data_IF_471241558603
#
_entry.id   IF_471241558603
#
_cell.length_a   1.000
_cell.length_b   1.000
_cell.length_c   1.000
_cell.angle_alpha   90.00
_cell.angle_beta   90.00
_cell.angle_gamma   90.00
#
_symmetry.space_group_name_H-M   'P 1'
#
loop_
_entity.id
_entity.type
_entity.pdbx_description
1 polymer ?
#
# COMPACT_ATOMS: atom_id res chain seq x y z
N UNK A 1 56.91 32.10 54.57
CA UNK A 1 55.74 33.02 54.42
C UNK A 1 55.72 33.70 52.76
N UNK A 2 54.84 32.42 52.09
CA UNK A 2 54.23 32.56 50.37
C UNK A 2 53.16 32.26 50.63
N UNK A 3 52.36 33.41 50.29
CA UNK A 3 50.92 33.22 49.99
C UNK A 3 50.91 32.93 48.53
N UNK A 4 50.38 31.43 47.76
CA UNK A 4 49.68 31.84 46.51
C UNK A 4 48.40 32.11 46.27
N UNK A 5 48.17 33.11 45.87
CA UNK A 5 46.78 33.33 44.89
C UNK A 5 46.62 32.94 43.77
N UNK A 6 45.72 31.73 43.68
CA UNK A 6 45.31 30.92 42.52
C UNK A 6 44.00 31.70 42.20
N UNK A 7 43.87 32.39 40.77
CA UNK A 7 42.95 32.85 40.19
C UNK A 7 42.27 31.99 39.39
N UNK A 8 41.37 31.65 39.53
CA UNK A 8 40.13 30.40 38.74
C UNK A 8 39.77 31.63 37.72
N UNK A 9 40.04 31.15 36.35
CA UNK A 9 39.46 31.41 35.15
C UNK A 9 37.98 30.82 34.82
N UNK A 10 37.15 31.74 35.54
CA UNK A 10 35.93 30.91 34.71
C UNK A 10 35.88 31.25 33.12
N UNK A 11 35.89 29.77 32.43
CA UNK A 11 35.61 30.06 30.94
C UNK A 11 34.36 30.71 30.59
N UNK A 12 34.28 31.64 29.86
CA UNK A 12 33.28 32.03 28.56
C UNK A 12 32.66 30.40 27.96
N UNK A 13 31.13 31.08 28.30
CA UNK A 13 30.41 30.08 27.63
C UNK A 13 30.47 30.37 25.83
N UNK A 14 30.34 29.31 24.78
CA UNK A 14 31.09 29.12 23.58
C UNK A 14 29.94 30.19 22.64
N UNK A 15 30.34 30.91 21.79
CA UNK A 15 29.53 31.94 20.68
C UNK A 15 28.26 31.06 20.19
N UNK A 16 27.61 31.40 19.55
CA UNK A 16 26.20 30.96 19.18
C UNK A 16 26.03 30.47 17.71
N UNK A 17 27.17 31.01 17.00
CA UNK A 17 28.25 30.27 15.62
C UNK A 17 28.79 28.59 15.89
N UNK A 18 29.49 28.34 17.21
CA UNK A 18 29.78 27.25 17.26
C UNK A 18 28.49 25.68 17.41
N UNK A 19 27.47 26.40 18.03
CA UNK A 19 26.20 25.37 18.12
C UNK A 19 25.63 25.55 17.20
N UNK A 20 25.25 26.53 16.48
CA UNK A 20 24.48 25.93 15.46
C UNK A 20 25.87 25.05 14.01
N UNK A 21 27.03 25.08 14.33
CA UNK A 21 27.89 24.51 12.95
C UNK A 21 27.60 22.83 13.72
N UNK A 22 27.62 22.63 15.46
CA UNK A 22 27.41 21.03 15.58
C UNK A 22 26.43 20.68 15.75
N UNK A 23 24.81 21.42 15.46
CA UNK A 23 23.31 21.05 15.33
C UNK A 23 23.72 20.20 13.84
N UNK A 24 24.05 21.40 12.80
CA UNK A 24 24.20 21.02 11.36
C UNK A 24 24.90 19.87 11.12
N UNK A 25 26.30 19.22 11.95
CA UNK A 25 26.87 18.80 11.88
C UNK A 25 26.06 17.01 12.31
N UNK A 26 25.49 17.11 13.49
CA UNK A 26 24.35 16.10 14.24
C UNK A 26 23.68 16.09 13.21
N UNK A 27 22.77 16.85 12.45
CA UNK A 27 21.36 16.22 11.25
C UNK A 27 22.20 16.08 9.82
N UNK A 28 23.22 16.28 9.73
CA UNK A 28 23.78 15.37 8.49
C UNK A 28 24.62 14.10 8.92
N UNK A 29 24.69 13.91 10.06
CA UNK A 29 25.04 12.48 10.61
C UNK A 29 23.88 11.86 10.74
N UNK A 30 22.81 12.40 10.93
CA UNK A 30 21.56 11.13 11.06
C UNK A 30 20.95 11.56 9.78
N UNK A 31 21.34 12.27 9.21
CA UNK A 31 20.60 12.20 6.92
C UNK A 31 21.79 11.05 6.34
N UNK A 32 22.52 10.75 6.85
CA UNK A 32 23.58 9.88 6.20
C UNK A 32 23.87 8.43 7.03
N UNK A 33 23.13 8.61 8.31
CA UNK A 33 22.93 7.03 9.20
C UNK A 33 21.43 6.12 8.41
N UNK A 34 20.22 7.20 8.26
CA UNK A 34 19.22 7.06 7.88
C UNK A 34 19.11 6.53 6.55
N UNK A 35 19.94 7.61 5.34
CA UNK A 35 20.17 6.91 4.07
C UNK A 35 21.04 5.63 3.94
N UNK A 36 21.49 5.20 4.94
CA UNK A 36 22.60 4.13 5.28
C UNK A 36 21.68 2.94 5.68
N UNK A 37 21.18 3.17 6.27
CA UNK A 37 19.75 2.27 6.80
C UNK A 37 18.89 1.88 5.43
N UNK A 38 18.37 2.87 5.07
CA UNK A 38 17.48 2.63 3.76
C UNK A 38 18.15 2.11 2.57
N UNK A 39 19.56 2.27 2.48
CA UNK A 39 20.10 1.33 1.47
C UNK A 39 20.43 -0.39 1.84
N UNK A 40 21.35 -0.13 2.80
CA UNK A 40 21.39 -1.62 4.01
C UNK A 40 19.70 -2.33 3.74
N UNK A 41 18.86 -2.03 3.91
CA UNK A 41 17.31 -2.49 3.21
C UNK A 41 17.09 -2.85 2.28
N UNK A 42 17.49 -2.15 0.84
CA UNK A 42 17.77 -2.42 -0.30
C UNK A 42 18.28 -3.36 -0.85
N UNK A 43 19.99 -3.49 0.01
CA UNK A 43 20.69 -4.37 -0.42
C UNK A 43 20.42 -6.02 -0.26
N UNK A 44 20.18 -6.16 1.24
CA UNK A 44 20.19 -6.89 1.89
C UNK A 44 18.93 -8.28 1.05
N UNK A 45 17.71 -7.50 0.46
CA UNK A 45 16.27 -8.56 0.11
C UNK A 45 16.47 -9.40 -0.87
N UNK A 46 16.77 -10.59 -1.14
CA UNK A 46 16.59 -11.16 -2.15
C UNK A 46 15.08 -10.55 -2.91
N UNK A 47 15.50 -10.60 -4.34
CA UNK A 47 14.28 -9.82 -5.22
C UNK A 47 13.39 -11.06 -5.39
N UNK A 48 13.65 -12.18 -4.47
CA UNK A 48 11.94 -13.64 -5.22
C UNK A 48 11.14 -13.14 -4.24
N UNK A 49 10.85 -12.33 -3.97
CA UNK A 49 9.45 -12.03 -3.39
C UNK A 49 8.24 -10.69 -3.56
N UNK A 50 8.89 -10.35 -4.24
CA UNK A 50 8.22 -9.00 -5.12
C UNK A 50 6.43 -9.49 -5.51
N UNK A 51 6.38 -10.96 -5.78
CA UNK A 51 5.47 -11.30 -7.11
C UNK A 51 3.52 -11.19 -6.19
N UNK A 52 3.61 -11.27 -4.77
CA UNK A 52 2.40 -11.55 -4.25
C UNK A 52 1.55 -10.68 -4.00
N UNK A 53 1.44 -9.06 -4.29
CA UNK A 53 0.50 -8.05 -4.82
C UNK A 53 -0.10 -7.27 -5.44
N UNK A 54 0.11 -8.16 -6.48
CA UNK A 54 -1.26 -8.14 -7.81
C UNK A 54 -2.75 -8.41 -7.57
N UNK A 55 -3.22 -9.23 -6.75
CA UNK A 55 -4.36 -9.83 -6.31
C UNK A 55 -5.38 -8.54 -5.67
N UNK A 56 -4.73 -7.50 -4.96
CA UNK A 56 -5.75 -6.43 -3.97
C UNK A 56 -6.59 -5.34 -4.83
N UNK A 57 -5.95 -5.42 -6.22
CA UNK A 57 -6.53 -4.03 -6.67
C UNK A 57 -7.52 -4.19 -7.38
N UNK A 58 -8.47 -5.52 -7.76
CA UNK A 58 -9.57 -5.89 -8.77
C UNK A 58 -10.44 -5.77 -7.88
N UNK A 59 -11.00 -5.39 -6.40
CA UNK A 59 -12.26 -5.76 -5.64
C UNK A 59 -12.57 -4.20 -5.15
N UNK A 60 -12.15 -3.07 -5.41
CA UNK A 60 -12.53 -1.66 -5.14
C UNK A 60 -13.72 -1.41 -6.36
N UNK A 61 -13.83 -1.64 -7.54
CA UNK A 61 -14.68 -1.14 -8.60
C UNK A 61 -16.15 -1.50 -8.79
N UNK A 62 -16.84 -1.37 -7.14
CA UNK A 62 -18.25 -2.00 -7.21
C UNK A 62 -18.58 -0.83 -6.34
N UNK A 63 -18.81 0.17 -5.36
CA UNK A 63 -19.75 0.82 -5.13
C UNK A 63 -19.87 2.87 -5.95
N UNK A 64 -20.90 2.91 -6.42
CA UNK A 64 -21.05 4.35 -7.37
C UNK A 64 -22.36 4.28 -8.13
N UNK A 65 -23.17 3.18 -7.90
CA UNK A 65 -24.40 3.78 -8.06
C UNK A 65 -25.56 4.01 -7.43
N UNK A 66 -25.45 5.20 -7.03
CA UNK A 66 -27.02 5.98 -6.06
C UNK A 66 -27.22 7.14 -6.93
N UNK A 67 -28.13 6.56 -7.95
CA UNK A 67 -29.30 8.25 -8.71
C UNK A 67 -29.49 9.04 -7.48
N UNK A 68 -29.25 10.20 -8.54
CA UNK A 68 -29.22 11.73 -8.27
C UNK A 68 -30.81 12.11 -9.39
N UNK A 69 -31.84 12.58 -9.03
CA UNK A 69 -32.71 13.08 -9.22
C UNK A 69 -32.19 14.25 -10.59
N UNK A 70 -32.95 14.22 -11.83
CA UNK A 70 -32.69 15.22 -12.59
C UNK A 70 -33.60 16.58 -12.16
N UNK A 71 -32.88 17.72 -11.65
CA UNK A 71 -33.04 19.05 -11.52
C UNK A 71 -32.93 19.58 -13.17
N UNK A 72 -33.94 19.91 -13.86
CA UNK A 72 -34.09 20.50 -15.03
C UNK A 72 -32.76 22.18 -14.29
N UNK A 73 -31.95 22.40 -14.93
CA UNK A 73 -31.36 23.59 -15.44
C UNK A 73 -30.90 24.14 -16.45
N UNK A 74 -31.55 25.55 -16.41
CA UNK A 74 -31.99 26.09 -17.78
C UNK A 74 -30.26 26.38 -18.29
N UNK A 75 -29.79 25.80 -19.44
CA UNK A 75 -28.53 26.21 -20.21
C UNK A 75 -28.78 27.66 -20.48
N UNK A 76 -28.06 28.76 -19.98
CA UNK A 76 -27.53 30.00 -20.27
C UNK A 76 -26.50 29.59 -21.33
N UNK A 77 -26.49 29.81 -22.63
CA UNK A 77 -25.40 30.16 -23.38
C UNK A 77 -25.11 31.33 -23.86
N UNK A 78 -23.29 31.65 -23.77
CA UNK A 78 -22.82 32.82 -23.87
C UNK A 78 -22.85 33.10 -25.28
N UNK A 79 -23.34 33.69 -26.31
CA UNK A 79 -23.31 34.00 -27.70
C UNK A 79 -21.68 35.05 -27.99
N UNK A 80 -20.66 33.81 -27.99
CA UNK A 80 -19.48 34.32 -28.34
C UNK A 80 -19.51 34.77 -30.01
N UNK A 81 -19.65 36.34 -30.17
CA UNK A 81 -19.50 36.70 -31.55
C UNK A 81 -17.84 36.58 -32.02
N UNK A 82 -17.75 36.13 -32.64
CA UNK A 82 -16.47 35.86 -33.58
C UNK A 82 -15.82 37.15 -34.24
N UNK A 83 -15.36 38.24 -34.25
CA UNK A 83 -15.05 39.00 -35.07
C UNK A 83 -14.22 38.29 -35.82
N UNK A 84 -14.43 38.33 -37.01
CA UNK A 84 -13.27 38.29 -38.04
C UNK A 84 -11.96 38.59 -38.39
N UNK A 85 -10.65 37.98 -37.86
CA UNK A 85 -9.56 38.75 -37.87
C UNK A 85 -9.17 38.49 -39.42
N UNK A 86 -8.32 39.50 -39.72
CA UNK A 86 -8.36 39.73 -41.25
C UNK A 86 -7.03 38.71 -41.71
N UNK A 87 -7.51 38.50 -42.72
CA UNK A 87 -6.57 37.18 -43.50
C UNK A 87 -5.54 37.60 -43.67
N UNK A 88 -4.27 37.35 -43.04
CA UNK A 88 -2.65 37.75 -42.89
C UNK A 88 -2.43 36.53 -44.60
N UNK A 89 -1.83 37.51 -45.69
CA UNK A 89 -1.54 37.33 -46.71
C UNK A 89 0.31 36.32 -46.35
N UNK A 90 -0.09 35.26 -46.06
CA UNK A 90 1.11 34.68 -46.32
C UNK A 90 2.12 33.85 -47.22
N UNK A 91 1.59 34.51 -48.77
CA UNK A 91 2.64 34.79 -49.87
C UNK A 91 4.11 35.41 -49.64
N UNK A 92 4.31 36.27 -48.88
CA UNK A 92 5.31 36.85 -48.77
C UNK A 92 6.60 36.34 -47.85
N UNK A 93 6.21 34.99 -47.23
CA UNK A 93 6.96 34.21 -46.37
C UNK A 93 7.98 32.96 -47.10
N UNK A 94 8.71 33.65 -48.42
CA UNK A 94 9.58 32.52 -48.88
C UNK A 94 10.65 32.69 -47.84
N UNK A 95 10.54 31.84 -46.60
CA UNK A 95 11.32 31.44 -45.64
C UNK A 95 11.94 29.73 -45.95
N UNK A 96 13.27 29.57 -46.52
CA UNK A 96 13.66 28.29 -46.88
C UNK A 96 13.55 27.50 -45.80
N UNK A 97 12.58 26.59 -45.48
CA UNK A 97 12.52 25.88 -44.15
C UNK A 97 12.34 24.34 -44.62
N UNK A 98 12.86 24.66 -46.17
CA UNK A 98 13.12 22.72 -46.52
C UNK A 98 14.07 21.97 -46.00
N UNK A 99 15.13 22.94 -44.72
CA UNK A 99 15.83 22.24 -43.93
C UNK A 99 15.71 22.33 -42.34
N UNK A 100 14.94 22.73 -42.06
CA UNK A 100 14.76 22.51 -40.46
C UNK A 100 13.58 21.27 -40.27
N UNK A 101 12.90 20.70 -41.36
CA UNK A 101 11.95 19.81 -40.90
C UNK A 101 12.76 18.19 -41.03
N UNK A 102 13.74 18.18 -41.48
CA UNK A 102 14.32 16.91 -41.79
C UNK A 102 14.73 16.43 -40.74
N UNK A 103 14.92 16.91 -39.61
CA UNK A 103 14.88 16.48 -38.12
C UNK A 103 14.12 16.74 -37.27
N UNK A 104 12.68 16.67 -37.89
CA UNK A 104 11.58 16.79 -36.53
C UNK A 104 11.42 15.22 -35.86
N UNK A 105 11.75 14.98 -34.61
CA UNK A 105 11.73 13.37 -33.83
C UNK A 105 10.01 13.18 -33.69
N UNK A 106 9.72 12.05 -34.13
CA UNK A 106 8.51 11.90 -34.01
C UNK A 106 8.29 10.46 -32.81
N UNK A 107 7.50 11.25 -32.01
CA UNK A 107 7.57 10.24 -30.77
C UNK A 107 6.24 9.00 -31.20
N UNK A 108 6.26 8.08 -31.10
CA UNK A 108 5.40 7.11 -30.86
C UNK A 108 5.39 6.45 -29.42
N UNK A 109 4.05 6.28 -28.89
CA UNK A 109 3.77 5.33 -28.04
C UNK A 109 2.70 4.06 -28.28
N UNK A 110 3.82 3.13 -27.92
CA UNK A 110 3.22 1.62 -28.70
C UNK A 110 2.80 1.15 -27.31
N UNK A 111 1.28 0.31 -27.09
CA UNK A 111 1.41 -0.69 -25.63
C UNK A 111 1.58 -1.81 -26.54
N UNK A 112 2.09 -2.80 -25.18
CA UNK A 112 2.35 -4.75 -25.12
C UNK A 112 0.82 -5.13 -25.37
N UNK A 113 0.26 -5.83 -26.25
CA UNK A 113 -0.80 -6.76 -26.00
C UNK A 113 -0.63 -8.14 -25.40
N UNK A 114 -1.52 -8.35 -24.43
CA UNK A 114 -1.58 -9.98 -24.25
C UNK A 114 -1.26 -10.99 -25.23
N UNK A 115 -0.02 -12.06 -25.27
CA UNK A 115 0.36 -12.50 -26.03
C UNK A 115 1.55 -11.54 -27.23
N UNK A 116 1.78 -10.27 -27.20
CA UNK A 116 2.73 -10.01 -27.79
C UNK A 116 4.41 -9.83 -27.52
N UNK A 117 5.04 -10.31 -28.49
CA UNK A 117 6.55 -10.10 -28.47
C UNK A 117 7.06 -8.47 -28.92
N UNK A 118 8.35 -7.87 -28.15
CA UNK A 118 8.55 -7.26 -28.89
C UNK A 118 9.57 -7.19 -30.07
N UNK A 119 9.81 -8.03 -30.90
CA UNK A 119 10.03 -7.71 -32.07
C UNK A 119 8.46 -7.57 -33.05
N UNK A 120 7.89 -8.30 -32.84
CA UNK A 120 6.70 -8.54 -33.82
C UNK A 120 5.82 -6.78 -33.60
N UNK A 121 6.01 -6.54 -32.21
CA UNK A 121 5.44 -5.02 -31.64
C UNK A 121 6.46 -4.02 -32.70
N UNK A 122 7.77 -4.27 -32.69
CA UNK A 122 8.35 -3.07 -33.55
C UNK A 122 8.04 -2.90 -35.05
N UNK A 123 7.85 -3.91 -35.28
CA UNK A 123 7.52 -4.36 -37.15
C UNK A 123 6.00 -3.67 -37.46
N UNK A 124 4.89 -3.78 -36.49
CA UNK A 124 3.49 -3.67 -36.98
C UNK A 124 3.90 -1.95 -36.78
N UNK A 125 4.69 -1.06 -35.87
CA UNK A 125 5.15 0.28 -35.77
C UNK A 125 6.47 0.81 -36.78
N UNK A 126 6.59 0.03 -37.97
CA UNK A 126 7.39 0.60 -39.18
C UNK A 126 8.44 0.06 -38.54
N UNK A 127 9.34 -0.70 -37.81
CA UNK A 127 10.88 -1.13 -38.27
C UNK A 127 10.62 -2.09 -39.12
N UNK A 128 11.77 -2.28 -39.99
CA UNK A 128 12.46 -3.11 -40.73
C UNK A 128 12.70 -4.87 -39.97
N UNK A 129 12.15 -5.92 -40.79
CA UNK A 129 12.46 -6.99 -39.78
C UNK A 129 14.11 -6.69 -39.62
N UNK A 130 14.77 -6.56 -40.05
CA UNK A 130 16.55 -6.31 -39.35
C UNK A 130 17.02 -5.54 -38.21
N UNK A 131 15.79 -4.56 -38.53
CA UNK A 131 16.21 -3.10 -37.15
C UNK A 131 15.17 -4.01 -36.05
N UNK A 132 14.26 -3.92 -36.35
CA UNK A 132 13.24 -4.46 -35.27
C UNK A 132 14.10 -5.94 -34.36
N UNK A 133 15.37 -6.93 -34.88
CA UNK A 133 15.67 -8.11 -34.91
C UNK A 133 16.42 -7.36 -33.84
N UNK A 134 17.88 -6.27 -34.20
CA UNK A 134 18.94 -5.72 -33.58
C UNK A 134 18.10 -4.76 -32.62
N UNK A 135 17.15 -4.03 -32.10
CA UNK A 135 16.54 -3.63 -31.11
C UNK A 135 16.18 -4.49 -30.03
N UNK A 136 15.82 -5.77 -30.48
CA UNK A 136 15.29 -6.48 -29.55
C UNK A 136 16.29 -7.31 -28.59
N UNK A 137 17.52 -7.62 -29.88
CA UNK A 137 18.72 -8.39 -29.31
C UNK A 137 19.55 -7.07 -27.86
N UNK A 138 19.60 -6.13 -28.82
CA UNK A 138 20.48 -4.77 -28.22
C UNK A 138 19.01 -4.77 -26.42
N UNK A 139 18.23 -5.07 -26.59
CA UNK A 139 17.08 -4.63 -25.54
C UNK A 139 17.54 -5.97 -24.42
N UNK A 140 17.84 -7.37 -24.90
CA UNK A 140 18.04 -8.37 -24.17
C UNK A 140 19.12 -8.35 -23.50
N UNK A 141 20.31 -7.61 -23.78
CA UNK A 141 21.32 -7.45 -23.08
C UNK A 141 21.77 -6.80 -21.69
N UNK A 142 20.41 -5.96 -21.19
CA UNK A 142 19.27 -4.82 -20.19
C UNK A 142 18.26 -5.36 -19.59
N UNK A 143 17.25 -5.69 -20.32
CA UNK A 143 16.20 -6.09 -19.77
C UNK A 143 15.51 -7.45 -20.68
N UNK A 144 15.16 -8.57 -19.32
CA UNK A 144 14.62 -10.07 -19.84
C UNK A 144 13.41 -9.61 -20.92
N UNK A 145 13.49 -9.82 -21.99
CA UNK A 145 11.80 -9.64 -22.61
C UNK A 145 10.86 -10.54 -22.23
N UNK A 146 11.37 -11.82 -21.20
CA UNK A 146 10.18 -12.37 -20.70
C UNK A 146 9.94 -11.73 -19.25
N UNK A 147 10.24 -10.56 -19.04
CA UNK A 147 9.74 -9.94 -17.76
C UNK A 147 8.57 -8.77 -18.56
N UNK A 148 8.59 -8.67 -19.64
CA UNK A 148 7.31 -7.81 -19.96
C UNK A 148 6.09 -8.45 -19.85
N UNK A 149 5.25 -6.94 -19.69
CA UNK A 149 4.01 -7.37 -19.55
C UNK A 149 3.20 -6.92 -20.18
N UNK A 150 1.77 -8.03 -20.85
CA UNK A 150 0.62 -7.05 -21.22
C UNK A 150 0.30 -5.20 -20.60
N UNK A 151 0.22 -4.12 -21.87
CA UNK A 151 -0.52 -3.05 -21.04
C UNK A 151 1.24 -2.17 -20.21
N UNK A 152 2.34 -2.69 -21.04
CA UNK A 152 3.83 -1.43 -21.24
C UNK A 152 3.74 -0.91 -21.98
N UNK A 153 3.92 0.22 -22.01
CA UNK A 153 4.25 1.01 -23.30
C UNK A 153 5.75 1.41 -23.42
N UNK A 154 6.34 1.48 -24.64
CA UNK A 154 7.41 1.78 -25.20
C UNK A 154 6.73 3.02 -26.22
N UNK A 155 7.89 4.06 -25.74
CA UNK A 155 7.92 5.06 -26.84
C UNK A 155 8.77 4.84 -27.88
N UNK A 156 8.45 4.89 -29.18
CA UNK A 156 9.73 4.90 -30.56
C UNK A 156 10.05 6.34 -30.67
N UNK A 157 10.89 6.46 -30.74
CA UNK A 157 11.26 8.03 -31.16
C UNK A 157 12.39 7.92 -32.49
N UNK A 158 11.58 8.69 -33.45
CA UNK A 158 11.62 8.32 -35.09
C UNK A 158 12.33 9.76 -35.69
N UNK A 159 13.46 9.60 -36.18
CA UNK A 159 14.26 10.74 -37.34
C UNK A 159 13.85 10.46 -38.30
N UNK A 160 12.69 11.04 -39.17
CA UNK A 160 12.21 10.78 -40.39
C UNK A 160 11.49 9.16 -40.15
N UNK A 161 11.68 8.79 -41.49
CA UNK A 161 11.41 6.84 -41.15
C UNK A 161 12.21 6.20 -40.19
N UNK A 162 13.54 6.39 -39.78
CA UNK A 162 14.47 5.82 -39.36
C UNK A 162 14.19 6.04 -37.19
N UNK A 163 14.24 4.58 -37.00
CA UNK A 163 14.45 4.62 -35.36
C UNK A 163 15.53 5.26 -34.89
N UNK A 164 15.38 6.26 -34.09
CA UNK A 164 16.56 6.66 -33.53
C UNK A 164 16.95 6.54 -32.25
N UNK A 165 16.05 6.13 -31.30
CA UNK A 165 15.99 5.39 -29.83
C UNK A 165 14.71 4.94 -29.53
N UNK A 166 14.49 3.94 -28.74
CA UNK A 166 13.32 3.40 -28.17
C UNK A 166 13.98 3.95 -26.33
N UNK A 167 12.49 4.21 -25.68
CA UNK A 167 12.48 4.39 -24.06
C UNK A 167 11.39 3.25 -23.84
N UNK A 168 11.56 2.62 -22.62
CA UNK A 168 10.77 1.90 -22.23
C UNK A 168 11.21 1.85 -20.40
N UNK A 169 10.08 2.05 -19.58
CA UNK A 169 9.90 1.87 -18.12
C UNK A 169 9.17 1.14 -17.56
N UNK A 170 10.20 -0.04 -17.38
CA UNK A 170 9.56 -0.98 -16.58
C UNK A 170 9.02 -0.99 -14.97
N UNK A 171 9.24 0.35 -14.44
CA UNK A 171 8.93 0.61 -13.21
C UNK A 171 9.44 2.73 -13.41
N UNK A 172 8.40 2.56 -12.01
CA UNK A 172 9.49 4.31 -11.67
C UNK A 172 10.84 4.44 -11.76
N UNK A 173 11.21 3.02 -11.69
CA UNK A 173 12.46 3.70 -10.70
C UNK A 173 13.91 3.30 -11.84
N UNK A 174 13.53 2.86 -13.11
CA UNK A 174 14.40 1.81 -14.14
C UNK A 174 13.99 2.79 -15.74
N UNK A 175 15.06 3.00 -16.28
CA UNK A 175 14.52 3.64 -17.94
C UNK A 175 15.66 2.53 -18.32
N UNK A 176 14.68 1.98 -19.37
CA UNK A 176 15.96 1.54 -20.46
C UNK A 176 15.74 2.10 -21.92
N UNK A 177 17.01 2.50 -22.06
CA UNK A 177 16.66 3.13 -23.86
C UNK A 177 17.62 1.96 -24.22
N UNK A 178 17.06 2.19 -25.85
CA UNK A 178 18.04 2.06 -26.95
C UNK A 178 17.89 2.84 -27.67
N UNK A 179 19.48 2.90 -27.97
CA UNK A 179 19.97 4.14 -29.12
C UNK A 179 20.55 3.60 -30.25
N UNK A 180 20.14 3.69 -31.20
CA UNK A 180 21.01 4.17 -32.59
C UNK A 180 22.15 4.49 -32.81
N UNK A 181 23.70 3.33 -32.80
CA UNK A 181 25.05 3.54 -33.41
C UNK A 181 25.60 2.62 -34.45
N UNK A 182 25.16 4.03 -35.49
CA UNK A 182 25.15 3.52 -37.36
C UNK A 182 24.07 2.70 -37.48
N UNK A 183 24.41 1.45 -37.85
CA UNK A 183 23.71 0.30 -38.24
C UNK A 183 23.35 -1.02 -37.30
N UNK A 184 24.07 -0.18 -35.64
CA UNK A 184 23.57 -0.94 -35.03
C UNK A 184 22.83 0.12 -33.86
N UNK A 185 22.51 -1.08 -32.58
CA UNK A 185 21.75 -0.61 -31.76
C UNK A 185 22.25 -0.74 -30.51
N UNK A 186 22.30 0.39 -29.55
CA UNK A 186 22.97 0.02 -27.95
C UNK A 186 21.67 -0.25 -26.95
N UNK A 187 21.95 -0.79 -26.32
CA UNK A 187 21.18 -0.08 -24.99
C UNK A 187 21.65 0.03 -23.75
N UNK A 188 21.24 0.71 -23.28
CA UNK A 188 21.45 0.58 -21.80
C UNK A 188 20.43 0.99 -20.82
N UNK A 189 20.81 0.97 -19.08
CA UNK A 189 19.71 1.33 -18.34
C UNK A 189 20.22 2.31 -17.43
N UNK A 190 18.88 3.16 -17.25
CA UNK A 190 19.39 4.08 -15.92
C UNK A 190 18.17 4.07 -15.07
N UNK A 191 18.58 3.79 -13.65
CA UNK A 191 17.92 4.05 -12.81
C UNK A 191 17.66 5.41 -11.96
N UNK A 192 16.26 5.71 -11.69
CA UNK A 192 15.99 7.21 -11.53
C UNK A 192 16.48 7.34 -10.20
N UNK A 193 17.39 8.65 -9.63
CA UNK A 193 17.77 9.08 -8.55
C UNK A 193 16.30 9.38 -7.79
N UNK A 194 16.15 9.02 -6.71
CA UNK A 194 15.07 9.33 -5.65
C UNK A 194 15.45 9.91 -4.10
N UNK A 195 14.85 11.31 -4.00
CA UNK A 195 14.99 11.42 -2.79
C UNK A 195 14.47 10.91 -1.60
N UNK A 196 14.55 10.55 -0.54
CA UNK A 196 13.76 9.62 0.30
C UNK A 196 13.39 10.86 1.07
N UNK A 197 12.32 10.56 1.61
CA UNK A 197 11.99 11.37 2.89
C UNK A 197 10.97 10.43 3.75
N UNK A 198 10.29 11.02 4.87
CA UNK A 198 9.23 10.51 5.98
C UNK A 198 8.07 11.82 5.93
N UNK A 199 6.93 11.25 6.15
CA UNK A 199 5.88 12.49 6.04
C UNK A 199 4.70 11.80 7.53
N UNK A 200 4.62 12.62 7.95
CA UNK A 200 3.52 12.49 8.96
C UNK A 200 2.24 13.13 8.44
N UNK A 201 0.98 11.93 7.97
CA UNK A 201 0.01 12.37 8.07
C UNK A 201 -1.26 12.41 9.22
N UNK A 202 -1.22 13.32 9.99
CA UNK A 202 -1.95 13.55 10.91
C UNK A 202 -3.23 14.23 10.92
N UNK A 203 -4.78 13.81 11.31
CA UNK A 203 -6.34 14.16 11.13
C UNK A 203 -6.95 13.14 11.84
N UNK A 204 -8.08 13.85 12.11
CA UNK A 204 -9.61 13.40 12.62
C UNK A 204 -10.21 12.59 11.65
N UNK A 205 -11.03 11.73 11.70
CA UNK A 205 -11.80 11.24 10.63
C UNK A 205 -12.84 12.23 10.65
N UNK A 206 -13.64 12.50 9.29
CA UNK A 206 -14.68 13.67 8.79
C UNK A 206 -15.61 12.67 8.04
N UNK A 207 -15.72 12.11 7.33
CA UNK A 207 -16.21 11.39 6.00
C UNK A 207 -16.09 9.90 6.32
N UNK A 208 -14.20 9.56 6.05
CA UNK A 208 -13.94 7.95 5.83
C UNK A 208 -12.26 8.25 6.31
N UNK A 209 -11.82 7.28 7.28
CA UNK A 209 -10.36 6.97 7.26
C UNK A 209 -9.74 7.25 5.72
N UNK A 210 -9.98 6.66 4.62
CA UNK A 210 -9.69 6.29 3.40
C UNK A 210 -9.44 7.74 2.54
N UNK A 211 -10.85 8.01 2.53
CA UNK A 211 -11.06 9.21 2.30
C UNK A 211 -10.33 11.06 2.83
N UNK A 212 -10.07 10.77 3.86
CA UNK A 212 -9.54 11.89 4.73
C UNK A 212 -7.71 11.53 4.52
N UNK A 213 -7.23 10.84 4.40
CA UNK A 213 -6.39 10.56 4.84
C UNK A 213 -5.39 10.63 3.37
N UNK A 214 -6.37 10.05 2.05
CA UNK A 214 -5.78 10.17 1.09
C UNK A 214 -5.75 11.70 0.04
N UNK A 215 -6.98 12.13 0.85
CA UNK A 215 -6.87 13.88 1.05
C UNK A 215 -6.07 14.54 0.95
N UNK A 216 -5.46 14.19 1.92
CA UNK A 216 -4.09 14.56 2.77
C UNK A 216 -2.53 14.29 2.28
N UNK A 217 -2.81 13.32 1.07
CA UNK A 217 -1.72 12.63 0.61
C UNK A 217 -1.04 11.98 0.97
N UNK A 218 -2.03 11.11 1.76
CA UNK A 218 -1.29 9.65 2.20
C UNK A 218 -1.62 8.36 0.79
N UNK A 219 -0.26 7.78 0.39
CA UNK A 219 -0.68 6.72 -0.41
C UNK A 219 -1.49 6.07 -0.18
N UNK A 220 -2.49 5.49 -1.21
CA UNK A 220 -3.05 3.85 -0.94
C UNK A 220 -2.37 2.97 -0.50
N UNK A 221 -1.28 2.59 -0.62
CA UNK A 221 -0.56 1.70 -0.37
C UNK A 221 -0.22 1.74 1.62
N UNK A 222 -0.22 2.97 1.88
CA UNK A 222 -0.31 3.44 3.47
C UNK A 222 -1.03 3.31 4.23
N UNK A 223 -2.53 3.65 2.92
CA UNK A 223 -3.73 3.70 3.77
C UNK A 223 -4.55 1.86 4.18
N UNK A 224 -3.98 1.25 3.04
CA UNK A 224 -4.29 0.20 3.22
C UNK A 224 -3.34 -0.78 4.23
N UNK A 225 -1.60 -0.23 4.31
CA UNK A 225 -1.33 -0.89 5.52
C UNK A 225 -1.93 -0.90 6.92
N UNK A 226 -2.11 0.79 7.23
CA UNK A 226 -3.56 0.89 7.73
C UNK A 226 -4.36 0.63 8.75
N UNK A 227 -5.07 0.23 7.62
CA UNK A 227 -6.33 -0.78 7.94
C UNK A 227 -5.63 -2.02 8.24
N UNK A 228 -4.74 -2.94 7.89
CA UNK A 228 -4.31 -3.70 8.37
C UNK A 228 -3.92 -4.21 9.30
N UNK A 229 -3.37 -3.06 9.85
CA UNK A 229 -2.53 -3.20 11.08
C UNK A 229 -3.64 -3.20 12.32
N UNK A 230 -5.08 -2.46 12.13
CA UNK A 230 -6.04 -2.07 13.04
C UNK A 230 -6.90 -3.19 13.00
N UNK A 231 -7.47 -4.32 11.52
CA UNK A 231 -8.32 -4.83 11.25
C UNK A 231 -8.64 -5.93 12.66
N UNK A 232 -7.65 -6.18 13.30
CA UNK A 232 -7.79 -7.21 14.18
C UNK A 232 -8.33 -6.89 15.61
N UNK A 233 -8.64 -5.58 16.06
CA UNK A 233 -8.97 -4.68 16.89
C UNK A 233 -9.78 -3.96 16.70
N UNK A 234 -10.38 -3.30 15.86
CA UNK A 234 -11.14 -2.31 15.05
C UNK A 234 -11.88 -2.79 14.21
N UNK A 235 -13.63 -2.67 14.09
CA UNK A 235 -14.30 -2.98 13.23
C UNK A 235 -14.54 -1.67 12.65
N UNK A 236 -13.99 -1.34 11.05
CA UNK A 236 -13.75 0.06 10.59
C UNK A 236 -15.45 0.09 9.74
N UNK A 237 -16.58 -0.46 9.73
CA UNK A 237 -17.77 -0.36 9.32
C UNK A 237 -18.61 0.22 10.69
N UNK A 238 -18.38 0.00 11.90
CA UNK A 238 -18.86 -0.02 12.85
C UNK A 238 -18.57 0.90 14.11
N UNK A 239 -16.88 1.04 14.44
CA UNK A 239 -16.40 1.02 15.40
C UNK A 239 -15.56 2.43 14.99
N UNK A 240 -15.59 3.53 13.31
CA UNK A 240 -15.15 4.62 13.32
C UNK A 240 -16.01 5.35 13.20
N UNK A 241 -16.40 6.13 13.83
CA UNK A 241 -16.81 7.41 14.02
C UNK A 241 -15.86 9.15 13.76
N UNK A 242 -17.20 9.73 12.97
CA UNK A 242 -16.42 11.36 12.77
C UNK A 242 -15.53 11.85 14.35
N UNK A 243 -14.32 12.67 14.18
CA UNK A 243 -13.79 12.63 15.37
C UNK A 243 -12.97 11.30 15.84
N UNK A 244 -12.79 10.38 15.25
CA UNK A 244 -11.34 9.66 15.72
C UNK A 244 -10.11 10.25 15.02
N UNK A 245 -9.11 10.09 15.85
CA UNK A 245 -8.03 10.54 15.48
C UNK A 245 -6.76 9.99 14.95
N UNK A 246 -6.14 9.38 13.74
CA UNK A 246 -5.35 9.24 13.60
C UNK A 246 -4.17 9.55 13.16
N UNK A 247 -3.08 9.01 13.14
CA UNK A 247 -1.69 9.54 12.30
C UNK A 247 -1.22 8.16 11.66
N UNK A 248 -0.39 8.59 10.45
CA UNK A 248 0.73 7.97 9.76
C UNK A 248 2.08 8.25 9.63
N UNK A 249 2.52 7.42 9.83
CA UNK A 249 4.23 8.07 9.93
C UNK A 249 4.98 6.98 8.79
N UNK A 250 5.47 7.53 7.16
CA UNK A 250 5.79 6.62 6.26
C UNK A 250 6.83 7.29 5.30
N UNK A 251 7.42 6.10 4.42
CA UNK A 251 8.94 6.69 3.80
C UNK A 251 8.05 7.14 2.48
N UNK A 252 7.97 8.18 1.51
CA UNK A 252 8.00 8.35 0.07
C UNK A 252 9.37 8.48 -0.61
N UNK A 253 9.43 8.19 -1.60
CA UNK A 253 10.98 8.79 -2.61
C UNK A 253 9.53 9.81 -3.99
N UNK A 254 10.44 10.92 -3.77
CA UNK A 254 10.31 12.24 -4.60
C UNK A 254 11.26 11.93 -5.74
N UNK A 255 10.81 12.52 -7.04
CA UNK A 255 11.24 12.71 -8.09
C UNK A 255 12.24 13.83 -7.94
N UNK A 256 13.04 14.13 -9.19
CA UNK A 256 13.51 15.60 -9.11
C UNK A 256 12.61 16.62 -9.16
N UNK A 257 11.26 16.68 -9.53
CA UNK A 257 10.45 17.67 -9.74
C UNK A 257 9.69 17.75 -8.29
N UNK A 258 9.83 17.48 -7.05
CA UNK A 258 9.17 17.01 -5.83
C UNK A 258 8.15 16.10 -6.08
N UNK A 259 7.27 15.27 -7.01
CA UNK A 259 6.37 14.68 -7.13
C UNK A 259 6.96 13.39 -6.01
N UNK A 260 5.42 12.88 -5.48
CA UNK A 260 6.01 11.47 -4.92
C UNK A 260 5.94 10.01 -5.50
N UNK A 261 6.85 9.93 -6.00
CA UNK A 261 6.76 8.84 -7.17
C UNK A 261 6.42 7.05 -6.90
N UNK A 262 6.77 7.09 -5.19
CA UNK A 262 6.96 6.16 -4.86
C UNK A 262 6.52 5.87 -3.19
N UNK A 263 5.55 5.03 -2.91
CA UNK A 263 5.04 5.16 -1.03
C UNK A 263 6.45 4.00 -0.79
N UNK A 264 6.78 4.22 0.15
CA UNK A 264 7.78 3.66 1.04
C UNK A 264 6.43 2.46 1.98
N UNK A 265 7.56 2.59 3.13
CA UNK A 265 7.00 1.49 4.48
C UNK A 265 6.10 2.35 5.81
N UNK A 266 4.88 2.37 5.84
CA UNK A 266 4.63 2.50 7.12
C UNK A 266 5.11 2.43 8.37
N UNK A 267 6.13 3.15 8.79
CA UNK A 267 7.13 3.47 10.24
C UNK A 267 6.44 3.60 11.45
N UNK A 268 5.65 3.87 11.93
CA UNK A 268 4.54 4.17 12.54
C UNK A 268 3.04 4.52 12.63
N UNK A 269 2.48 4.16 13.37
CA UNK A 269 0.75 4.64 13.24
C UNK A 269 0.16 4.55 14.40
N UNK A 270 -0.89 5.98 14.56
CA UNK A 270 -1.76 6.07 15.74
C UNK A 270 -3.56 5.98 15.54
N UNK A 271 -4.07 5.22 15.97
CA UNK A 271 -5.37 5.15 16.00
C UNK A 271 -6.35 5.50 17.16
N UNK A 272 -6.92 6.16 17.42
CA UNK A 272 -8.34 6.41 18.55
C UNK A 272 -9.54 6.17 18.40
N UNK A 273 -10.24 4.94 18.17
CA UNK A 273 -11.28 5.07 17.93
C UNK A 273 -12.05 5.02 18.67
N UNK A 274 -13.13 5.81 18.93
CA UNK A 274 -13.71 6.34 20.27
C UNK A 274 -13.00 6.33 21.37
N UNK A 275 -11.89 7.53 21.32
CA UNK A 275 -11.11 7.93 22.30
C UNK A 275 -10.23 6.75 22.90
N UNK A 276 -10.14 5.63 22.26
CA UNK A 276 -9.11 4.64 22.54
C UNK A 276 -8.20 4.50 21.99
N UNK A 277 -6.49 5.21 22.03
CA UNK A 277 -5.80 5.29 21.43
C UNK A 277 -4.68 3.51 21.85
N UNK A 278 -4.53 3.93 20.20
CA UNK A 278 -3.68 2.27 20.20
C UNK A 278 -1.88 3.11 18.80
N UNK A 279 -1.31 2.69 19.55
CA UNK A 279 0.24 3.03 18.71
C UNK A 279 0.95 1.71 18.39
N UNK A 280 1.21 2.06 17.13
CA UNK A 280 2.21 0.65 16.52
C UNK A 280 3.51 1.36 15.97
N UNK A 281 4.82 0.78 16.20
CA UNK A 281 6.04 0.88 15.59
C UNK A 281 6.16 -0.63 14.81
N UNK A 282 6.82 -0.37 13.09
CA UNK A 282 7.47 -1.28 12.64
C UNK A 282 8.69 -1.90 13.02
N UNK A 283 8.98 -3.13 13.00
CA UNK A 283 9.89 -3.61 13.65
C UNK A 283 10.18 -4.94 12.57
N UNK A 284 11.64 -4.80 11.97
CA UNK A 284 12.37 -5.52 11.54
C UNK A 284 13.05 -6.88 12.60
N UNK A 285 12.39 -7.99 12.59
CA UNK A 285 13.79 -9.07 13.37
C UNK A 285 14.89 -9.36 12.69
N UNK A 286 15.59 -10.38 13.16
CA UNK A 286 17.24 -10.92 13.03
C UNK A 286 16.87 -11.56 11.66
N UNK A 287 15.62 -12.00 11.27
CA UNK A 287 15.09 -12.65 10.31
C UNK A 287 14.48 -12.30 9.16
N UNK A 288 14.47 -10.89 9.08
CA UNK A 288 13.94 -9.95 8.21
C UNK A 288 12.80 -10.03 8.09
N UNK A 289 12.35 -10.47 8.91
CA UNK A 289 9.92 -10.06 9.35
C UNK A 289 10.20 -9.13 9.64
N UNK A 290 9.36 -8.32 8.83
CA UNK A 290 8.39 -6.99 9.68
C UNK A 290 7.54 -6.74 9.86
N UNK A 291 7.44 -6.87 11.21
CA UNK A 291 5.40 -6.31 12.18
C UNK A 291 5.84 -5.54 12.78
N UNK A 292 4.59 -5.26 12.83
CA UNK A 292 3.83 -4.18 13.75
C UNK A 292 3.78 -4.01 15.48
N UNK A 293 4.18 -3.74 16.30
CA UNK A 293 4.22 -4.07 18.16
C UNK A 293 3.98 -2.53 18.38
N UNK A 294 3.12 -2.62 19.35
CA UNK A 294 2.66 -1.39 20.61
C UNK A 294 4.50 -1.05 21.39
N UNK A 295 4.14 -0.31 22.54
CA UNK A 295 5.27 -0.16 23.20
C UNK A 295 5.49 -1.75 24.49
N UNK A 296 4.52 -1.96 24.65
CA UNK A 296 4.92 -3.48 25.18
C UNK A 296 5.46 -4.59 24.15
N UNK A 297 6.13 -4.18 23.21
CA UNK A 297 6.23 -5.25 22.31
C UNK A 297 5.53 -6.46 22.13
N UNK A 298 4.35 -6.36 21.82
CA UNK A 298 2.67 -6.83 21.63
C UNK A 298 2.64 -6.62 20.41
N UNK A 299 2.33 -7.69 19.35
CA UNK A 299 2.28 -7.77 17.89
C UNK A 299 0.71 -6.87 17.75
N UNK A 300 0.79 -6.06 16.85
CA UNK A 300 -0.85 -5.68 16.10
C UNK A 300 -1.57 -7.29 15.52
N UNK A 301 -0.43 -7.50 14.72
CA UNK A 301 -1.05 -9.41 14.13
C UNK A 301 -1.63 -9.84 14.90
N UNK A 302 -2.80 -10.53 14.86
CA UNK A 302 -3.39 -11.54 16.08
C UNK A 302 -3.00 -12.91 15.38
N UNK A 303 -3.14 -14.15 16.22
CA UNK A 303 -3.19 -15.42 15.89
C UNK A 303 -4.40 -15.54 14.82
N UNK A 304 -5.44 -14.90 15.61
CA UNK A 304 -6.20 -15.78 14.47
C UNK A 304 -7.49 -14.02 14.07
N UNK A 305 -7.93 -13.93 12.62
CA UNK A 305 -8.61 -13.61 12.42
C UNK A 305 -9.85 -13.62 13.35
N UNK A 306 -10.81 -12.86 13.49
CA UNK A 306 -12.15 -12.82 13.98
C UNK A 306 -13.09 -12.32 12.89
N UNK A 307 -13.14 -12.44 11.79
CA UNK A 307 -13.90 -12.08 10.65
C UNK A 307 -12.86 -12.38 9.23
N UNK A 308 -13.59 -13.57 8.99
CA UNK A 308 -12.06 -14.01 7.34
C UNK A 308 -13.00 -13.88 6.40
N UNK A 309 -13.84 -12.71 6.66
CA UNK A 309 -14.54 -12.30 4.84
C UNK A 309 -14.33 -10.79 5.53
N UNK A 310 -13.54 -10.14 3.99
CA UNK A 310 -13.76 -8.55 3.86
C UNK A 310 -14.86 -8.22 3.82
N UNK A 311 -15.42 -6.97 4.15
CA UNK A 311 -16.61 -6.31 3.95
C UNK A 311 -17.92 -7.07 4.43
N UNK A 312 -17.84 -8.22 5.21
CA UNK A 312 -18.96 -8.70 5.37
C UNK A 312 -19.46 -8.39 6.73
N UNK A 313 -21.25 -8.71 6.55
CA UNK A 313 -22.06 -8.18 7.80
C UNK A 313 -21.60 -9.14 8.91
N UNK A 314 -21.89 -8.80 9.99
CA UNK A 314 -22.13 -9.59 10.93
C UNK A 314 -24.08 -10.24 11.12
N UNK A 315 -23.95 -11.02 11.07
CA UNK A 315 -25.66 -11.70 10.46
C UNK A 315 -26.23 -12.54 11.92
N UNK A 316 -25.16 -13.33 12.78
CA UNK A 316 -26.22 -13.75 13.62
C UNK A 316 -24.77 -14.19 14.44
N UNK A 317 -24.80 -13.85 15.82
CA UNK A 317 -23.68 -14.13 16.97
C UNK A 317 -24.12 -15.70 17.83
N UNK A 318 -22.57 -15.89 17.93
CA UNK A 318 -22.49 -16.97 18.77
C UNK A 318 -23.38 -16.81 20.37
N UNK A 319 -24.13 -18.40 20.54
CA UNK A 319 -24.86 -18.42 21.30
C UNK A 319 -25.65 -18.99 21.69
N UNK A 320 -27.07 -19.66 22.05
CA UNK A 320 -28.16 -19.64 22.32
C UNK A 320 -29.49 -18.65 21.95
N UNK A 321 -30.11 -19.60 20.53
CA UNK A 321 -31.01 -18.45 19.62
C UNK A 321 -32.17 -19.56 19.20
N UNK A 322 -33.03 -18.93 18.72
CA UNK A 322 -34.18 -19.99 17.91
C UNK A 322 -33.44 -20.10 16.72
N UNK A 323 -33.55 -21.28 16.13
CA UNK A 323 -32.93 -21.78 14.90
C UNK A 323 -34.02 -21.57 13.93
N UNK A 324 -33.46 -20.92 13.09
CA UNK A 324 -34.10 -20.35 11.60
C UNK A 324 -34.85 -21.23 11.10
N UNK A 325 -34.28 -22.53 10.65
CA UNK A 325 -35.00 -23.69 10.45
C UNK A 325 -35.79 -24.78 10.96
N UNK A 326 -35.30 -25.18 12.02
CA UNK A 326 -35.40 -26.19 13.05
C UNK A 326 -36.78 -25.64 14.09
N UNK A 327 -36.40 -24.11 14.40
CA UNK A 327 -37.65 -23.91 15.02
C UNK A 327 -37.40 -23.66 16.59
N UNK A 328 -36.82 -24.01 17.44
CA UNK A 328 -36.48 -25.05 18.70
C UNK A 328 -35.00 -24.17 19.09
N UNK A 329 -34.69 -23.78 20.49
CA UNK A 329 -33.52 -23.15 20.64
C UNK A 329 -32.86 -23.91 20.91
N UNK A 330 -31.75 -23.73 20.20
CA UNK A 330 -30.12 -24.47 19.71
C UNK A 330 -29.16 -23.81 19.57
N UNK A 331 -28.01 -23.83 20.06
CA UNK A 331 -26.41 -23.32 20.91
C UNK A 331 -26.54 -22.71 19.31
N UNK A 332 -25.30 -21.66 19.12
CA UNK A 332 -25.23 -20.98 17.40
C UNK A 332 -24.18 -21.41 18.26
N UNK A 333 -22.54 -22.32 17.38
CA UNK A 333 -21.70 -22.91 17.73
C UNK A 333 -20.29 -22.00 16.98
N UNK A 334 -21.45 -21.20 16.29
CA UNK A 334 -19.65 -20.48 15.69
C UNK A 334 -20.92 -18.65 15.23
N UNK A 335 -20.24 -18.28 14.17
CA UNK A 335 -20.91 -17.07 13.54
C UNK A 335 -21.02 -16.45 12.65
N UNK A 336 -22.50 -16.09 12.17
CA UNK A 336 -22.49 -15.66 10.33
C UNK A 336 -22.23 -14.98 10.55
N UNK A 337 -21.41 -14.62 9.16
CA UNK A 337 -21.19 -13.53 8.40
C UNK A 337 -22.27 -12.92 6.55
N UNK A 338 -23.10 -12.62 6.92
CA UNK A 338 -23.39 -12.42 5.43
C UNK A 338 -22.87 -11.63 4.46
N UNK A 339 -22.57 -12.19 3.55
CA UNK A 339 -21.98 -11.53 2.38
C UNK A 339 -22.20 -11.70 0.89
N UNK A 340 -22.16 -10.93 -0.56
CA UNK A 340 -22.42 -12.09 -1.40
C UNK A 340 -21.98 -12.69 -2.31
N UNK A 341 -22.57 -14.10 -3.03
CA UNK A 341 -21.85 -15.68 -3.06
C UNK A 341 -21.05 -15.11 -3.89
N UNK A 342 -19.93 -15.79 -3.48
CA UNK A 342 -18.33 -15.97 -4.14
C UNK A 342 -17.58 -14.92 -3.47
N UNK A 343 -17.89 -14.20 -2.26
CA UNK A 343 -16.79 -13.30 -2.10
C UNK A 343 -15.85 -13.84 -1.08
N UNK A 344 -14.76 -13.67 -1.50
CA UNK A 344 -13.55 -14.74 -0.96
C UNK A 344 -13.42 -14.73 0.45
N UNK A 345 -13.51 -15.92 0.82
CA UNK A 345 -13.28 -16.23 2.34
C UNK A 345 -11.23 -16.75 2.35
N UNK A 346 -10.96 -16.05 3.82
CA UNK A 346 -9.53 -15.76 4.32
C UNK A 346 -9.40 -16.95 4.91
N UNK A 347 -8.19 -17.61 5.14
CA UNK A 347 -7.69 -18.20 6.06
C UNK A 347 -7.73 -17.50 7.82
N UNK A 348 -8.11 -17.51 8.53
CA UNK A 348 -8.29 -16.62 9.68
C UNK A 348 -6.79 -17.06 10.65
N UNK A 349 -6.23 -17.98 10.15
CA UNK A 349 -4.42 -17.65 10.26
C UNK A 349 -3.98 -18.50 9.88
N UNK A 350 -2.54 -18.83 9.66
CA UNK A 350 -1.41 -19.68 9.08
C UNK A 350 -2.00 -21.24 9.77
N UNK A 351 -1.71 -22.27 9.60
CA UNK A 351 -1.94 -24.07 9.56
C UNK A 351 -2.24 -24.68 8.34
N UNK A 352 -2.54 -26.07 8.74
CA UNK A 352 -2.83 -26.94 7.95
C UNK A 352 -4.36 -27.63 7.85
N UNK A 353 -4.69 -27.71 6.75
CA UNK A 353 -6.34 -27.57 5.97
C UNK A 353 -6.12 -29.30 6.57
N UNK A 354 -7.27 -30.33 7.93
CA UNK A 354 -7.60 -31.09 8.14
C UNK A 354 -8.71 -31.77 7.87
N UNK A 355 -9.45 -30.92 6.73
CA UNK A 355 -10.38 -30.97 5.49
C UNK A 355 -10.86 -30.08 4.91
N UNK A 356 -11.13 -30.66 3.32
CA UNK A 356 -11.96 -29.39 3.01
C UNK A 356 -12.42 -30.39 1.65
N UNK A 357 -14.24 -30.60 2.37
CA UNK A 357 -14.92 -31.68 1.72
C UNK A 357 -16.52 -31.17 2.03
N UNK A 358 -17.26 -32.00 1.30
CA UNK A 358 -19.20 -31.66 2.03
C UNK A 358 -19.35 -32.48 3.00
N UNK A 359 -19.66 -32.22 4.43
CA UNK A 359 -19.68 -31.81 5.45
C UNK A 359 -21.25 -31.88 6.26
N UNK A 360 -22.23 -33.08 5.66
CA UNK A 360 -23.60 -32.78 6.76
C UNK A 360 -24.23 -31.79 6.49
N UNK A 361 -24.56 -30.99 7.44
CA UNK A 361 -25.62 -29.95 7.21
C UNK A 361 -24.49 -28.41 6.95
N UNK A 362 -23.17 -28.67 7.06
CA UNK A 362 -22.64 -27.45 6.89
C UNK A 362 -22.22 -27.28 5.39
N UNK A 363 -22.52 -28.25 4.87
CA UNK A 363 -22.28 -28.13 3.18
C UNK A 363 -20.88 -28.01 2.77
N UNK A 364 -20.09 -27.45 1.92
CA UNK A 364 -18.72 -27.26 2.06
C UNK A 364 -18.52 -26.89 2.91
N UNK A 365 -17.18 -27.79 2.95
CA UNK A 365 -16.82 -27.43 4.55
C UNK A 365 -15.21 -27.07 4.37
N UNK A 366 -14.35 -26.27 5.14
CA UNK A 366 -13.35 -25.86 5.21
C UNK A 366 -12.80 -26.37 6.80
N UNK A 367 -11.94 -26.88 7.31
CA UNK A 367 -11.16 -27.13 8.97
C UNK A 367 -9.62 -26.88 8.43
N UNK A 368 -9.39 -25.92 9.67
CA UNK A 368 -7.58 -25.23 9.53
C UNK A 368 -7.46 -25.82 10.93
N UNK A 369 -6.00 -26.60 11.40
CA UNK A 369 -6.12 -26.93 12.18
C UNK A 369 -4.54 -25.61 12.58
N UNK A 370 -4.17 -25.16 13.82
CA UNK A 370 -3.08 -24.12 13.68
C UNK A 370 -2.61 -24.66 15.17
N UNK A 371 -1.58 -23.54 15.17
CA UNK A 371 -0.54 -23.66 16.53
C UNK A 371 -1.66 -23.28 17.91
N UNK A 372 -1.19 -24.16 19.26
CA UNK A 372 -1.56 -24.12 20.25
C UNK A 372 -2.71 -24.72 20.86
N UNK A 373 -3.61 -25.60 20.10
CA UNK A 373 -4.44 -26.51 20.48
C UNK A 373 -5.54 -25.57 19.60
N UNK A 374 -5.56 -24.43 18.65
CA UNK A 374 -6.65 -24.11 17.58
C UNK A 374 -6.68 -24.57 16.39
N UNK A 375 -8.55 -24.29 16.11
CA UNK A 375 -8.37 -24.67 14.91
C UNK A 375 -9.95 -23.86 14.41
N UNK A 376 -9.34 -23.58 12.91
CA UNK A 376 -10.93 -22.69 12.56
C UNK A 376 -11.67 -23.48 11.67
N UNK A 377 -13.14 -23.14 11.07
CA UNK A 377 -13.68 -23.89 10.48
C UNK A 377 -14.48 -22.76 9.93
N UNK A 378 -14.92 -23.18 8.34
CA UNK A 378 -15.94 -22.54 7.36
C UNK A 378 -16.79 -23.03 6.74
N UNK A 379 -18.05 -22.62 6.70
CA UNK A 379 -19.45 -23.65 6.04
C UNK A 379 -20.10 -23.14 5.33
N UNK A 380 -20.89 -23.79 5.06
CA UNK A 380 -21.99 -23.36 3.37
C UNK A 380 -20.84 -22.63 2.51
N UNK A 381 -19.75 -22.94 2.06
CA UNK A 381 -19.03 -22.46 0.99
C UNK A 381 -19.51 -22.84 -0.35
N UNK A 382 -19.21 -21.88 -1.65
CA UNK A 382 -19.87 -22.30 -2.70
C UNK A 382 -18.48 -23.44 -3.13
N UNK A 383 -17.53 -23.08 -2.96
CA UNK A 383 -16.31 -24.25 -3.50
C UNK A 383 -14.93 -23.26 -2.69
N UNK A 384 -14.00 -24.19 -2.97
CA UNK A 384 -12.38 -24.23 -2.48
C UNK A 384 -11.50 -23.49 -3.00
N UNK A 385 -11.01 -22.31 -2.43
CA UNK A 385 -9.97 -22.21 -3.84
C UNK A 385 -9.07 -23.68 -4.63
N UNK A 386 -8.43 -23.09 -5.34
CA UNK A 386 -7.09 -23.63 -6.05
C UNK A 386 -6.06 -24.68 -5.07
N UNK A 387 -5.81 -25.31 -4.51
CA UNK A 387 -4.68 -26.12 -4.26
C UNK A 387 -5.27 -26.58 -2.52
N UNK A 388 -6.17 -25.97 -2.37
CA UNK A 388 -6.59 -25.59 -0.79
C UNK A 388 -7.72 -27.58 -0.61
N UNK A 389 -6.99 -28.16 -0.04
CA UNK A 389 -7.21 -29.76 -0.13
C UNK A 389 -6.69 -30.30 1.24
N UNK A 390 -7.17 -31.51 2.16
CA UNK A 390 -6.76 -31.93 3.12
C UNK A 390 -4.74 -32.12 2.77
N UNK A 391 -4.76 -31.90 4.05
CA UNK A 391 -3.33 -31.86 4.30
C UNK A 391 -2.20 -30.73 3.46
N UNK A 392 -2.79 -29.68 2.90
CA UNK A 392 -2.54 -28.42 2.09
C UNK A 392 -2.35 -27.81 3.38
N UNK A 393 -0.86 -26.85 3.10
CA UNK A 393 -0.27 -25.77 4.29
C UNK A 393 -1.25 -24.51 4.02
N UNK A 394 -2.09 -23.81 4.45
CA UNK A 394 -2.48 -22.18 3.95
C UNK A 394 -1.96 -21.70 5.30
N UNK A 395 -1.21 -20.36 4.22
CA UNK A 395 -0.78 -18.90 5.18
C UNK A 395 -2.04 -18.68 5.78
N UNK A 396 -1.60 -17.26 6.87
CA UNK A 396 -3.02 -16.45 7.25
C UNK A 396 -2.68 -15.49 5.64
N UNK A 397 -4.34 -14.81 6.12
CA UNK A 397 -5.00 -14.36 4.82
C UNK A 397 -4.93 -14.86 3.20
N UNK A 398 -4.85 -15.98 3.52
CA UNK A 398 -4.90 -16.84 1.97
C UNK A 398 -6.14 -16.92 1.69
N UNK A 399 -6.56 -16.64 0.70
CA UNK A 399 -7.77 -17.20 -0.17
C UNK A 399 -7.75 -18.94 -0.11
N UNK A 400 -9.15 -19.31 0.95
CA UNK A 400 -9.15 -20.82 0.96
C UNK A 400 -10.44 -21.12 0.45
N UNK A 401 -11.18 -20.55 0.08
CA UNK A 401 -12.51 -20.49 -0.79
C UNK A 401 -13.53 -19.34 -0.89
N UNK A 402 -15.22 -20.02 -0.78
CA UNK A 402 -15.53 -17.84 -1.50
C UNK A 402 -16.90 -18.63 -0.99
N UNK A 403 -17.80 -17.38 -0.07
CA UNK A 403 -19.03 -17.92 0.31
C UNK A 403 -20.33 -18.26 -0.69
N UNK A 404 -21.29 -18.91 0.16
CA UNK A 404 -21.89 -19.90 -0.93
C UNK A 404 -23.39 -20.17 0.53
N UNK A 405 -24.16 -21.19 0.16
CA UNK A 405 -25.57 -21.06 0.63
C UNK A 405 -25.71 -22.79 0.35
N UNK A 406 -24.56 -23.46 0.87
CA UNK A 406 -24.61 -25.10 0.59
C UNK A 406 -25.04 -25.84 2.19
N UNK A 407 -25.23 -26.59 1.81
CA UNK A 407 -25.52 -27.49 3.26
C UNK A 407 -27.49 -27.01 3.83
N UNK A 408 -27.34 -26.64 4.93
CA UNK A 408 -28.13 -26.01 6.08
C UNK A 408 -28.10 -24.58 5.73
N UNK A 409 -28.38 -24.05 4.91
CA UNK A 409 -28.61 -22.44 5.06
C UNK A 409 -29.37 -21.84 4.61
N UNK A 410 -29.85 -20.94 4.60
CA UNK A 410 -31.32 -20.06 4.56
C UNK A 410 -30.81 -18.42 3.11
N UNK A 411 -29.23 -18.57 3.27
CA UNK A 411 -28.85 -17.42 2.02
C UNK A 411 -27.12 -17.46 1.95
N UNK A 412 -27.10 -16.50 1.25
CA UNK A 412 -25.27 -16.48 0.82
C UNK A 412 -24.90 -15.65 2.53
N UNK A 413 -24.07 -16.57 3.22
CA UNK A 413 -23.01 -16.14 4.22
C UNK A 413 -22.22 -17.26 4.72
N UNK A 414 -21.13 -17.12 4.69
CA UNK A 414 -20.02 -17.50 6.42
C UNK A 414 -20.42 -17.81 7.43
N UNK A 415 -20.52 -19.34 7.85
CA UNK A 415 -20.79 -19.44 9.17
C UNK A 415 -19.47 -20.09 9.68
N UNK A 416 -18.83 -19.54 10.44
CA UNK A 416 -17.37 -19.43 11.11
C UNK A 416 -17.41 -19.93 12.59
N UNK A 417 -16.52 -21.17 12.44
CA UNK A 417 -16.15 -21.49 14.11
C UNK A 417 -14.64 -21.08 14.86
N UNK A 418 -14.14 -21.38 15.72
CA UNK A 418 -13.46 -21.11 16.14
C UNK A 418 -13.14 -22.14 17.63
N UNK A 419 -12.64 -23.21 17.45
CA UNK A 419 -12.43 -24.06 18.69
C UNK A 419 -10.70 -24.26 18.96
N UNK A 420 -10.70 -24.57 20.28
CA UNK A 420 -9.70 -24.34 21.45
C UNK A 420 -9.86 -25.21 22.30
N UNK A 421 -8.43 -26.63 22.49
CA UNK A 421 -8.52 -27.75 22.67
C UNK A 421 -9.78 -28.75 23.02
N UNK A 422 -10.49 -28.74 21.48
CA UNK A 422 -11.38 -29.45 20.72
C UNK A 422 -12.81 -28.93 21.32
N UNK A 423 -12.72 -27.78 22.00
CA UNK A 423 -14.43 -27.01 22.68
C UNK A 423 -14.54 -25.83 21.75
N UNK A 424 -15.66 -25.71 21.37
CA UNK A 424 -16.13 -24.74 20.13
C UNK A 424 -16.08 -23.35 21.07
N UNK A 425 -15.81 -21.79 20.27
CA UNK A 425 -15.76 -20.75 21.63
C UNK A 425 -15.93 -19.44 20.67
N UNK A 426 -16.45 -18.43 21.22
CA UNK A 426 -16.93 -17.53 20.81
C UNK A 426 -15.81 -16.60 19.68
N UNK A 427 -16.13 -16.88 18.44
CA UNK A 427 -15.15 -15.88 17.50
C UNK A 427 -14.48 -15.04 18.34
N UNK A 428 -15.55 -13.95 18.65
CA UNK A 428 -15.77 -12.30 18.49
C UNK A 428 -14.92 -12.50 19.61
N UNK A 429 -14.28 -13.35 20.81
CA UNK A 429 -13.38 -13.65 22.03
C UNK A 429 -12.15 -13.51 21.54
N UNK A 430 -11.62 -13.56 20.17
CA UNK A 430 -10.30 -13.74 19.74
C UNK A 430 -9.58 -12.44 19.55
N UNK A 431 -10.19 -11.24 20.13
CA UNK A 431 -10.12 -10.20 19.86
C UNK A 431 -8.89 -9.81 20.84
N UNK A 432 -8.85 -10.63 21.99
CA UNK A 432 -7.86 -11.04 23.43
C UNK A 432 -6.97 -12.43 22.93
N UNK A 433 -6.79 -12.46 22.01
CA UNK A 433 -5.41 -13.17 21.23
C UNK A 433 -4.25 -12.89 20.56
N UNK A 434 -3.44 -12.11 21.27
CA UNK A 434 -2.41 -10.84 21.10
C UNK A 434 -1.60 -12.20 20.06
N UNK A 435 -0.74 -12.01 18.88
CA UNK A 435 -0.08 -12.53 18.15
C UNK A 435 1.21 -13.14 19.14
N UNK A 436 1.95 -13.46 18.43
CA UNK A 436 3.34 -13.79 19.60
C UNK A 436 4.35 -12.83 19.66
N UNK A 437 4.34 -12.02 20.96
CA UNK A 437 5.56 -11.13 21.18
C UNK A 437 6.28 -11.25 21.02
N UNK A 438 7.41 -9.88 20.84
CA UNK A 438 8.78 -10.03 20.92
C UNK A 438 9.13 -10.67 22.37
N UNK A 439 10.40 -11.21 21.51
CA UNK A 439 11.10 -12.48 22.58
C UNK A 439 11.67 -11.26 23.91
N UNK A 440 12.24 -11.51 24.99
CA UNK A 440 12.77 -10.34 25.98
C UNK A 440 14.30 -9.83 24.88
N UNK A 441 14.94 -11.21 24.36
CA UNK A 441 16.03 -10.40 23.55
C UNK A 441 15.65 -9.43 22.36
N UNK A 442 14.92 -9.71 22.23
CA UNK A 442 14.11 -8.59 20.85
C UNK A 442 13.50 -6.80 21.41
N UNK A 443 13.78 -7.41 22.64
CA UNK A 443 13.09 -6.00 23.17
C UNK A 443 14.40 -5.14 22.94
N UNK A 444 15.42 -5.11 23.45
CA UNK A 444 16.49 -3.99 23.42
C UNK A 444 16.49 -3.39 21.82
N UNK A 445 16.38 -3.78 20.63
CA UNK A 445 16.60 -3.49 19.34
C UNK A 445 15.15 -2.88 19.30
N UNK A 446 14.31 -3.71 19.49
CA UNK A 446 13.05 -3.05 19.02
C UNK A 446 12.80 -1.49 19.61
N UNK A 447 13.22 -1.34 21.00
CA UNK A 447 13.21 0.04 21.62
C UNK A 447 14.51 1.22 21.18
N UNK A 448 15.72 0.62 20.21
CA UNK A 448 16.32 1.83 19.97
C UNK A 448 15.55 2.25 18.14
N UNK A 449 15.38 1.03 17.51
CA UNK A 449 14.23 1.02 16.51
C UNK A 449 13.45 2.23 16.57
N UNK A 450 12.44 1.90 17.80
CA UNK A 450 11.40 2.92 18.06
C UNK A 450 11.80 4.48 17.99
N UNK A 451 12.76 4.51 19.03
CA UNK A 451 13.25 5.87 19.40
C UNK A 451 14.11 6.33 17.94
N UNK A 452 14.52 5.94 17.48
CA UNK A 452 14.73 6.03 15.84
C UNK A 452 13.73 6.44 14.90
N UNK A 453 12.35 5.84 14.79
CA UNK A 453 11.09 6.47 14.57
C UNK A 453 10.82 7.65 15.08
N UNK A 454 10.60 7.60 16.37
CA UNK A 454 10.36 8.64 17.19
C UNK A 454 11.16 10.24 16.92
N UNK A 455 12.29 9.83 16.78
CA UNK A 455 13.37 11.09 16.47
C UNK A 455 12.99 11.64 15.07
N UNK A 456 12.82 10.91 13.87
CA UNK A 456 12.55 10.90 12.56
C UNK A 456 10.95 11.38 12.94
N UNK A 457 9.99 10.96 13.08
CA UNK A 457 8.71 11.93 13.53
C UNK A 457 8.85 13.18 13.62
N UNK A 458 9.60 13.06 14.84
CA UNK A 458 9.40 14.90 15.62
C UNK A 458 10.08 15.35 14.86
N UNK A 459 11.27 15.01 13.93
CA UNK A 459 11.48 15.90 12.76
C UNK A 459 11.38 15.73 11.10
N UNK A 460 9.79 15.47 10.84
CA UNK A 460 9.30 15.37 9.94
C UNK A 460 8.30 16.20 9.91
N UNK A 461 8.18 17.06 8.60
CA UNK A 461 6.63 17.17 8.36
C UNK A 461 5.49 17.01 8.78
N UNK A 462 4.66 17.50 9.32
CA UNK A 462 3.09 17.31 9.53
C UNK A 462 1.97 17.94 8.70
N UNK A 463 1.74 16.77 7.77
CA UNK A 463 0.43 17.01 6.83
C UNK A 463 -0.41 17.06 8.23
N UNK A 464 -1.38 18.06 8.36
CA UNK A 464 -2.99 18.31 8.74
C UNK A 464 -3.96 19.05 7.84
N UNK A 465 -4.77 18.73 8.18
CA UNK A 465 -5.85 19.94 7.67
C UNK A 465 -5.60 21.41 7.63
N UNK A 466 -5.78 22.11 7.04
CA UNK A 466 -5.69 23.72 7.41
C UNK A 466 -6.67 23.60 8.59
N UNK A 467 -6.87 24.48 9.69
CA UNK A 467 -7.89 25.07 10.45
C UNK A 467 -8.65 25.75 9.50
N UNK A 468 -9.82 25.16 9.96
CA UNK A 468 -10.99 25.68 9.00
C UNK A 468 -11.18 27.44 9.45
N UNK A 469 -11.10 28.06 8.36
CA UNK A 469 -11.54 29.72 8.71
C UNK A 469 -13.10 29.79 10.06
N UNK A 470 -12.59 29.84 11.14
CA UNK A 470 -13.48 30.32 12.20
C UNK A 470 -12.74 30.10 13.39
N UNK A 471 -11.74 28.85 13.54
CA UNK A 471 -10.95 28.53 15.12
C UNK A 471 -10.02 30.08 15.93
N UNK A 472 -10.74 30.76 16.54
CA UNK A 472 -10.29 31.83 17.42
C UNK A 472 -9.06 31.14 17.98
N UNK A 473 -8.07 31.67 17.48
CA UNK A 473 -6.65 31.30 18.08
C UNK A 473 -6.91 32.10 19.57
N UNK A 474 -7.09 31.68 20.40
CA UNK A 474 -6.99 32.47 21.78
C UNK A 474 -5.38 32.32 22.09
N UNK A 475 -4.47 33.51 21.28
CA UNK A 475 -3.27 33.86 22.17
C UNK A 475 -3.27 34.27 23.53
N UNK A 476 -2.93 33.71 24.06
CA UNK A 476 -2.26 33.03 25.45
C UNK A 476 -1.16 34.48 25.61
N UNK A 477 -1.56 35.48 25.79
CA UNK A 477 -0.82 36.79 25.91
C UNK A 477 0.37 36.30 27.53
N UNK A 478 1.26 36.14 27.11
CA UNK A 478 2.44 35.98 28.16
C UNK A 478 2.41 37.79 29.45
N UNK A 479 1.99 37.02 30.21
CA UNK A 479 2.58 38.37 31.23
C UNK A 479 4.10 38.86 31.63
N UNK A 480 4.40 40.01 31.47
CA UNK A 480 5.18 40.86 31.42
C UNK A 480 5.88 40.58 32.71
#
# INVERSE_FOLDING_TARGET
MNENNDHETAGQPPSPQVQTSQAQSAIGALHERADAFARFRHTVIPKQNRHRFLAAAAVIGIVGLIAFPKGEADAIEPEVQMTSAPALDISRFDMGLDSEFANATTVETVTLKPGDNLGPLLQRNGLSGQDAYRVTQAFAEVYKPRNLRAGQDFNLHFAGETLDHLTFKPNVETTVFVDRAGDAYTARKIDAEFKYETIAVKATVENSLYVDATRLGAPDKVVVQFANIYEYSVDFQRDIQPGDAFEMFFEVARDQKGDIVKAGDLLYTSFSPRGKTTDYWLFEDQKGRENFYDAAGKTAKRKLRATPVNGARLSSSYGRRKHPILGYRKMHTGVDFAAPRGTPILAAGSGTVERANRYGGYGNYIRIRHTDGYKTAYAHLKGFARGVKKGAYVKQDQVIGYVGTTGRSTGPHLHYEVHHHGKKINPRRLSQLSGKPLSKGQIPAFNTQRQTIEKMRAASDVISPLPQKGATVLTAALPE
#
